data_IF_856969953810
#
_entry.id   IF_856969953810
#
_cell.length_a   1.000
_cell.length_b   1.000
_cell.length_c   1.000
_cell.angle_alpha   90.00
_cell.angle_beta   90.00
_cell.angle_gamma   90.00
#
_symmetry.space_group_name_H-M   'P 1'
#
loop_
_entity.id
_entity.type
_entity.pdbx_description
1 polymer ?
#
# COMPACT_ATOMS: atom_id res chain seq x y z
N UNK A 1 4.08 -3.92 -26.96
CA UNK A 1 4.25 -4.61 -25.86
C UNK A 1 3.21 -4.60 -24.69
N UNK A 2 3.29 -6.38 -24.34
CA UNK A 2 1.92 -6.51 -23.27
C UNK A 2 3.65 -6.90 -21.97
N UNK A 3 3.39 -6.57 -21.13
CA UNK A 3 3.73 -6.59 -19.36
C UNK A 3 3.03 -6.81 -18.58
N UNK A 4 3.55 -7.57 -17.72
CA UNK A 4 2.94 -7.74 -16.10
C UNK A 4 3.38 -7.71 -15.13
N UNK A 5 2.73 -6.80 -14.03
CA UNK A 5 3.49 -6.28 -12.99
C UNK A 5 3.10 -7.05 -11.56
N UNK A 6 3.48 -7.95 -11.15
CA UNK A 6 2.98 -8.29 -9.45
C UNK A 6 3.76 -7.35 -8.43
N UNK A 7 2.77 -7.10 -8.00
CA UNK A 7 3.17 -6.12 -7.15
C UNK A 7 2.27 -5.84 -5.34
N UNK A 8 2.06 -5.35 -4.52
CA UNK A 8 1.32 -4.61 -3.33
C UNK A 8 0.46 -3.70 -3.52
N UNK A 9 -0.61 -3.45 -3.27
CA UNK A 9 -0.94 -2.22 -2.59
C UNK A 9 -1.03 -1.70 -1.36
N UNK A 10 -1.41 -0.36 -0.93
CA UNK A 10 -1.79 0.28 0.74
C UNK A 10 -2.76 -0.22 1.04
N UNK A 11 -4.06 -0.59 0.43
CA UNK A 11 -5.34 -1.54 0.81
C UNK A 11 -4.94 -2.83 1.53
N UNK A 12 -3.53 -3.41 1.39
CA UNK A 12 -3.82 -4.22 2.21
C UNK A 12 -3.97 -5.80 0.61
N UNK A 13 -3.61 -5.45 -0.45
CA UNK A 13 -4.10 -6.29 -1.83
C UNK A 13 -2.66 -6.95 -2.39
N UNK A 14 -2.66 -8.25 -2.75
CA UNK A 14 -1.99 -8.24 -4.07
C UNK A 14 -2.32 -8.38 -5.14
N UNK A 15 -2.20 -7.94 -6.11
CA UNK A 15 -2.63 -7.32 -7.77
C UNK A 15 -1.40 -8.16 -8.89
N UNK A 16 -1.89 -8.85 -9.69
CA UNK A 16 -1.29 -8.75 -11.22
C UNK A 16 -1.83 -7.97 -12.17
N UNK A 17 -1.15 -7.05 -12.45
CA UNK A 17 -2.01 -5.93 -13.50
C UNK A 17 -1.17 -6.44 -14.68
N UNK A 18 -1.60 -6.97 -15.80
CA UNK A 18 -1.19 -7.33 -17.11
C UNK A 18 -1.60 -5.59 -17.65
N UNK A 19 -0.71 -4.89 -18.52
CA UNK A 19 -1.18 -3.69 -19.70
C UNK A 19 -0.79 -4.31 -21.36
N UNK A 20 -1.19 -4.06 -21.76
CA UNK A 20 -1.30 -4.02 -23.43
C UNK A 20 -1.29 -3.08 -24.02
N UNK A 21 -0.27 -2.23 -24.05
CA UNK A 21 0.16 -0.88 -24.88
C UNK A 21 -0.19 -0.88 -26.33
N UNK A 22 -0.14 -2.38 -27.25
CA UNK A 22 -0.67 -2.34 -28.31
C UNK A 22 -2.26 -2.34 -28.39
N UNK A 23 -2.79 -3.12 -27.91
CA UNK A 23 -4.49 -3.36 -27.39
C UNK A 23 -5.20 -2.07 -26.84
N UNK A 24 -4.16 -1.20 -26.50
CA UNK A 24 -4.57 0.40 -25.04
C UNK A 24 -5.56 -0.69 -24.16
N UNK A 25 -5.37 -1.79 -23.36
CA UNK A 25 -6.08 -3.00 -22.55
C UNK A 25 -5.17 -3.13 -21.23
N UNK A 26 -6.13 -3.44 -20.02
CA UNK A 26 -5.50 -3.74 -18.63
C UNK A 26 -6.21 -4.76 -18.55
N UNK A 27 -5.40 -5.93 -17.91
CA UNK A 27 -6.46 -6.91 -17.17
C UNK A 27 -5.73 -6.98 -15.87
N UNK A 28 -6.80 -6.68 -14.42
CA UNK A 28 -6.24 -6.53 -13.15
C UNK A 28 -6.64 -7.79 -12.38
N UNK A 29 -6.25 -8.76 -12.04
CA UNK A 29 -6.10 -9.60 -10.75
C UNK A 29 -6.05 -9.36 -9.82
N UNK A 30 -6.91 -9.46 -8.57
CA UNK A 30 -6.81 -9.14 -7.35
C UNK A 30 -6.45 -11.16 -6.60
N UNK A 31 -5.03 -11.03 -6.15
CA UNK A 31 -4.96 -12.19 -6.06
C UNK A 31 -5.15 -12.33 -4.13
N UNK A 32 -4.90 -11.30 -3.88
CA UNK A 32 -5.34 -10.90 -1.96
C UNK A 32 -5.84 -9.62 -2.10
N UNK A 33 -6.86 -9.88 -1.48
CA UNK A 33 -7.89 -8.72 -0.91
C UNK A 33 -8.43 -8.55 0.32
N UNK A 34 -8.50 -7.61 1.08
CA UNK A 34 -9.47 -7.19 2.48
C UNK A 34 -10.76 -6.66 2.17
N UNK A 35 -10.48 -5.92 0.47
CA UNK A 35 -11.24 -4.85 0.39
C UNK A 35 -13.02 -5.81 -0.38
N UNK A 36 -13.85 -5.57 0.58
CA UNK A 36 -15.11 -6.19 -0.42
C UNK A 36 -16.11 -6.28 -1.01
N UNK A 37 -16.41 -6.92 -1.90
CA UNK A 37 -17.09 -7.05 -3.14
C UNK A 37 -17.98 -6.02 -3.33
N UNK A 38 -18.56 -5.26 -2.25
CA UNK A 38 -19.61 -5.08 -1.67
C UNK A 38 -20.02 -3.61 -0.85
N UNK A 39 -20.30 -2.87 -1.12
CA UNK A 39 -19.89 -1.41 0.14
C UNK A 39 -20.81 -1.98 1.39
N UNK A 40 -20.91 -1.67 2.75
CA UNK A 40 -22.20 -2.78 3.29
C UNK A 40 -22.23 -3.80 3.85
N UNK A 41 -20.53 -4.62 2.96
CA UNK A 41 -20.61 -5.98 3.84
C UNK A 41 -18.86 -6.28 4.25
N UNK A 42 -18.65 -7.17 4.59
CA UNK A 42 -17.00 -7.75 5.48
C UNK A 42 -16.60 -9.17 4.27
N UNK A 43 -17.44 -9.26 3.79
CA UNK A 43 -17.03 -10.45 3.09
C UNK A 43 -18.29 -11.12 1.73
N UNK A 44 -17.87 -11.50 1.14
CA UNK A 44 -16.91 -11.90 0.10
C UNK A 44 -16.20 -10.80 0.01
N UNK A 45 -15.08 -10.84 -0.06
CA UNK A 45 -13.82 -10.00 -0.53
C UNK A 45 -13.66 -9.73 -2.24
N UNK A 46 -12.92 -8.82 -2.99
CA UNK A 46 -12.48 -9.37 -4.26
C UNK A 46 -11.33 -9.92 -4.64
N UNK A 47 -10.73 -10.86 -3.59
CA UNK A 47 -10.04 -11.33 -3.95
C UNK A 47 -10.27 -12.64 -4.61
N UNK A 48 -9.17 -13.09 -5.54
CA UNK A 48 -9.91 -14.18 -6.80
C UNK A 48 -10.53 -13.17 -7.97
N UNK A 49 -10.79 -12.08 -7.99
CA UNK A 49 -11.55 -11.75 -8.80
C UNK A 49 -10.43 -10.61 -9.78
N UNK A 50 -11.25 -10.66 -11.21
CA UNK A 50 -10.08 -10.47 -12.62
C UNK A 50 -11.16 -9.71 -13.20
N UNK A 51 -10.55 -8.59 -13.65
CA UNK A 51 -11.49 -7.73 -14.25
C UNK A 51 -10.49 -7.23 -15.80
N UNK A 52 -11.43 -6.93 -17.28
CA UNK A 52 -10.70 -6.45 -17.91
C UNK A 52 -11.05 -4.83 -18.16
N UNK A 53 -10.50 -3.80 -18.54
CA UNK A 53 -10.59 -2.27 -18.74
C UNK A 53 -9.85 -2.00 -20.27
N UNK A 54 -10.28 -1.03 -20.28
CA UNK A 54 -9.18 0.19 -21.51
C UNK A 54 -8.23 0.91 -20.70
N UNK A 55 -6.91 1.12 -21.48
CA UNK A 55 -6.10 1.77 -20.43
C UNK A 55 -5.81 3.06 -21.69
N UNK A 56 -6.24 4.01 -20.54
CA UNK A 56 -5.45 5.43 -21.86
C UNK A 56 -3.96 6.31 -21.20
N UNK A 57 -3.68 7.16 -21.97
CA UNK A 57 -3.04 8.20 -21.76
C UNK A 57 -3.57 8.86 -20.99
N UNK A 58 -3.14 9.65 -19.42
CA UNK A 58 -2.95 11.00 -19.60
C UNK A 58 -2.79 12.18 -20.62
N UNK A 59 -4.14 13.50 -20.40
CA UNK A 59 -4.12 13.83 -21.38
C UNK A 59 -2.63 15.26 -22.07
N UNK A 60 -2.42 14.75 -22.82
CA UNK A 60 -1.16 16.13 -23.61
C UNK A 60 -1.14 16.92 -22.33
N UNK A 61 0.12 17.15 -21.73
CA UNK A 61 0.91 18.50 -20.53
C UNK A 61 0.19 17.82 -19.19
N UNK A 62 0.06 17.04 -19.15
CA UNK A 62 -0.45 16.23 -17.58
C UNK A 62 0.89 16.18 -17.21
N UNK A 63 1.87 15.67 -18.01
CA UNK A 63 3.06 14.93 -17.38
C UNK A 63 4.21 15.85 -18.02
N UNK A 64 5.51 16.28 -17.37
CA UNK A 64 6.32 16.94 -17.59
C UNK A 64 6.74 16.61 -19.51
N UNK A 65 6.93 15.66 -19.49
CA UNK A 65 7.52 14.97 -20.89
C UNK A 65 6.58 14.02 -21.40
N UNK A 66 6.98 14.19 -22.84
CA UNK A 66 6.23 13.08 -23.72
C UNK A 66 6.56 11.24 -23.25
N UNK A 67 7.49 11.31 -23.02
CA UNK A 67 7.98 10.13 -22.83
C UNK A 67 7.26 9.57 -21.22
N UNK A 68 7.29 10.68 -20.15
CA UNK A 68 6.47 10.44 -19.04
C UNK A 68 4.90 10.03 -19.27
N UNK A 69 4.35 10.81 -20.29
CA UNK A 69 2.72 10.72 -20.69
C UNK A 69 2.50 9.44 -21.17
N UNK A 70 3.55 8.51 -22.35
CA UNK A 70 3.80 7.85 -23.05
C UNK A 70 4.00 6.61 -22.17
N UNK A 71 4.41 6.87 -20.67
CA UNK A 71 4.77 5.70 -20.34
C UNK A 71 3.81 5.89 -19.00
N UNK A 72 2.78 6.56 -19.01
CA UNK A 72 1.37 6.45 -18.00
C UNK A 72 0.50 6.18 -18.55
N UNK A 73 -0.39 5.19 -17.69
CA UNK A 73 -1.51 4.42 -18.04
C UNK A 73 -2.77 4.52 -17.30
N UNK A 74 -3.64 5.15 -17.38
CA UNK A 74 -5.13 5.64 -16.83
C UNK A 74 -5.59 4.30 -16.95
N UNK A 75 -6.18 3.56 -15.76
CA UNK A 75 -6.95 2.69 -15.70
C UNK A 75 -8.59 2.96 -15.89
N UNK A 76 -9.28 2.90 -17.16
CA UNK A 76 -10.50 3.14 -17.01
C UNK A 76 -11.23 1.90 -16.30
N UNK A 77 -12.57 2.65 -16.06
CA UNK A 77 -13.97 1.27 -15.12
C UNK A 77 -13.45 0.19 -16.43
N UNK A 78 -12.95 -0.90 -15.31
CA UNK A 78 -12.88 -2.22 -15.42
C UNK A 78 -14.46 -3.21 -15.43
N UNK A 79 -14.36 -4.89 -15.81
CA UNK A 79 -15.99 -5.20 -15.71
C UNK A 79 -14.83 -6.51 -15.47
N UNK A 80 -15.77 -7.52 -15.28
CA UNK A 80 -15.11 -8.98 -14.60
C UNK A 80 -16.03 -9.72 -13.91
N UNK A 81 -15.45 -10.69 -13.50
CA UNK A 81 -16.62 -11.90 -12.77
C UNK A 81 -15.65 -11.88 -11.01
N UNK A 82 -16.49 -11.60 -9.92
CA UNK A 82 -16.09 -11.92 -8.95
C UNK A 82 -16.13 -13.69 -8.83
N UNK A 83 -15.43 -14.27 -7.18
CA UNK A 83 -15.56 -15.73 -7.11
C UNK A 83 -16.60 -16.10 -7.10
N UNK A 84 -18.00 -15.20 -6.52
CA UNK A 84 -19.21 -15.69 -6.15
C UNK A 84 -20.18 -15.74 -7.36
N UNK A 85 -19.18 -15.45 -8.71
CA UNK A 85 -19.84 -15.44 -9.84
C UNK A 85 -20.53 -14.28 -10.36
N UNK A 86 -20.75 -13.59 -9.73
CA UNK A 86 -21.16 -11.58 -9.66
C UNK A 86 -20.58 -10.91 -10.35
N UNK A 87 -21.48 -10.33 -11.48
CA UNK A 87 -20.35 -8.98 -12.23
C UNK A 87 -19.57 -8.27 -11.24
N UNK A 88 -18.07 -8.08 -11.65
CA UNK A 88 -17.95 -6.88 -10.90
C UNK A 88 -17.85 -5.78 -11.66
N UNK A 89 -17.60 -4.82 -10.74
CA UNK A 89 -16.93 -3.41 -11.96
C UNK A 89 -16.78 -1.95 -11.27
N UNK A 90 -15.22 -1.73 -11.38
CA UNK A 90 -14.99 -0.37 -10.98
C UNK A 90 -15.55 0.94 -11.44
N UNK A 91 -16.73 0.98 -11.90
CA UNK A 91 -17.22 2.13 -12.38
C UNK A 91 -18.05 2.94 -11.55
N UNK A 92 -18.73 2.33 -10.49
CA UNK A 92 -19.18 3.21 -9.13
C UNK A 92 -18.21 4.14 -8.53
N UNK A 93 -17.08 3.33 -8.32
CA UNK A 93 -15.90 4.60 -7.76
C UNK A 93 -14.91 4.81 -8.40
N UNK A 94 -15.17 4.84 -10.04
CA UNK A 94 -14.66 5.63 -10.67
C UNK A 94 -14.28 7.03 -10.25
N UNK A 95 -13.23 7.67 -9.90
CA UNK A 95 -13.34 9.53 -10.02
C UNK A 95 -12.53 9.76 -11.32
N UNK A 96 -12.91 10.30 -12.24
CA UNK A 96 -12.36 11.31 -13.39
C UNK A 96 -11.12 12.53 -13.12
N UNK A 97 -11.38 12.74 -11.79
CA UNK A 97 -10.43 13.49 -11.65
C UNK A 97 -9.34 13.24 -10.82
N UNK A 98 -9.77 12.24 -10.07
CA UNK A 98 -7.89 11.45 -9.59
C UNK A 98 -8.34 10.17 -9.63
N UNK A 99 -8.34 9.83 -11.06
CA UNK A 99 -8.50 8.81 -11.62
C UNK A 99 -7.28 7.70 -11.22
N UNK A 100 -7.25 6.24 -11.06
CA UNK A 100 -6.25 5.21 -10.98
C UNK A 100 -5.31 5.43 -11.79
N UNK A 101 -3.68 5.35 -11.98
CA UNK A 101 -2.82 5.82 -12.84
C UNK A 101 -1.54 4.88 -12.58
N UNK A 102 -0.97 3.86 -13.34
CA UNK A 102 0.16 3.23 -13.24
C UNK A 102 0.95 4.12 -14.23
N UNK A 103 2.24 4.52 -13.56
CA UNK A 103 3.71 4.98 -13.81
C UNK A 103 4.49 3.53 -14.20
N UNK A 104 4.83 3.45 -15.48
CA UNK A 104 5.48 2.59 -15.76
C UNK A 104 6.76 2.61 -16.16
N UNK A 105 8.16 1.82 -15.73
CA UNK A 105 9.25 2.23 -16.22
C UNK A 105 10.35 1.50 -15.47
N UNK A 106 11.74 1.12 -16.40
CA UNK A 106 12.83 0.13 -15.91
C UNK A 106 12.27 -0.82 -14.91
N UNK A 107 11.41 -1.75 -15.22
CA UNK A 107 11.06 -2.81 -14.93
C UNK A 107 10.12 -2.76 -13.54
N UNK A 108 9.47 -1.70 -13.14
CA UNK A 108 8.27 -1.06 -12.14
C UNK A 108 6.61 -0.68 -12.47
N UNK A 109 6.22 -1.01 -11.73
CA UNK A 109 4.71 0.05 -11.93
C UNK A 109 4.34 0.30 -10.51
N UNK A 110 4.80 1.74 -10.61
CA UNK A 110 4.18 2.66 -9.21
C UNK A 110 3.02 3.08 -9.60
N UNK A 111 2.01 3.87 -8.33
CA UNK A 111 1.17 4.52 -9.21
C UNK A 111 -0.71 4.24 -8.09
N UNK A 112 -1.45 4.13 -8.87
CA UNK A 112 -2.64 3.50 -7.95
C UNK A 112 -3.44 2.20 -9.31
N UNK A 113 -4.26 1.41 -8.03
CA UNK A 113 -5.15 0.29 -8.52
C UNK A 113 -6.76 1.08 -8.45
N UNK A 114 -7.65 0.70 -9.30
CA UNK A 114 -8.93 1.01 -8.73
C UNK A 114 -9.27 1.25 -7.08
N UNK A 115 -9.39 1.91 -6.69
CA UNK A 115 -10.05 2.12 -5.39
C UNK A 115 -11.57 1.31 -4.90
N UNK A 116 -11.96 1.69 -3.99
CA UNK A 116 -13.81 1.44 -3.92
C UNK A 116 -14.35 2.26 -2.44
N UNK A 117 -15.27 2.06 -2.34
CA UNK A 117 -16.14 2.44 -0.97
C UNK A 117 -16.32 1.52 -0.51
N UNK A 118 -15.91 2.00 0.64
CA UNK A 118 -15.52 1.18 2.31
C UNK A 118 -16.78 1.24 3.21
N UNK A 119 -17.32 0.62 3.45
CA UNK A 119 -18.19 0.89 4.75
C UNK A 119 -19.29 -0.48 5.51
N UNK A 120 -19.58 -0.62 6.87
CA UNK A 120 -20.21 -1.32 6.56
C UNK A 120 -20.80 -1.00 8.75
N UNK A 121 -21.82 -1.29 8.55
CA UNK A 121 -22.86 -0.73 9.51
C UNK A 121 -22.53 -1.45 10.94
N UNK A 122 -22.31 -2.86 11.08
CA UNK A 122 -21.55 -3.10 12.32
C UNK A 122 -22.72 -4.34 12.51
N UNK A 123 -22.29 -5.10 13.50
CA UNK A 123 -23.24 -6.35 13.77
C UNK A 123 -23.73 -5.63 15.31
N UNK A 124 -25.45 -6.60 15.03
CA UNK A 124 -26.38 -6.54 16.23
C UNK A 124 -26.27 -7.82 16.92
N UNK A 125 -26.27 -8.28 18.02
CA UNK A 125 -25.50 -9.08 18.43
C UNK A 125 -26.57 -9.01 19.66
N UNK A 126 -27.60 -10.12 19.65
CA UNK A 126 -28.45 -10.61 20.34
C UNK A 126 -28.25 -11.85 21.54
N UNK A 127 -29.10 -11.35 22.37
CA UNK A 127 -28.89 -12.38 23.98
C UNK A 127 -30.76 -12.38 23.94
N UNK A 128 -30.42 -14.17 24.12
CA UNK A 128 -32.18 -14.35 24.38
C UNK A 128 -33.15 -13.65 23.19
N UNK A 129 -32.80 -13.41 22.03
CA UNK A 129 -33.71 -12.90 20.73
C UNK A 129 -33.72 -11.22 21.23
N UNK A 130 -33.16 -10.61 22.70
CA UNK A 130 -33.27 -9.13 22.49
C UNK A 130 -32.22 -8.26 21.60
N UNK A 131 -31.70 -7.64 21.36
CA UNK A 131 -30.85 -7.27 20.67
C UNK A 131 -29.82 -6.20 21.42
N UNK A 132 -28.65 -6.64 22.47
CA UNK A 132 -27.90 -6.02 23.24
C UNK A 132 -26.71 -5.00 22.96
N UNK A 133 -26.37 -5.15 21.90
CA UNK A 133 -25.23 -4.74 21.11
C UNK A 133 -25.26 -4.69 20.04
N UNK A 134 -24.91 -3.38 19.32
CA UNK A 134 -25.07 -2.56 18.24
C UNK A 134 -23.88 -2.41 17.55
N UNK A 135 -24.05 -1.89 16.30
CA UNK A 135 -23.19 -1.41 15.21
C UNK A 135 -21.36 -1.57 15.94
N UNK A 136 -21.71 -3.05 16.30
CA UNK A 136 -20.22 -3.84 16.75
C UNK A 136 -18.92 -3.66 15.83
N UNK A 137 -18.11 -3.44 15.41
CA UNK A 137 -17.20 -3.47 14.69
C UNK A 137 -17.45 -2.33 13.19
N UNK A 138 -18.30 -1.73 13.50
CA UNK A 138 -18.54 -0.28 12.29
C UNK A 138 -17.83 0.01 11.46
N UNK A 139 -17.74 0.41 10.33
CA UNK A 139 -16.75 0.95 9.53
C UNK A 139 -17.67 2.24 9.07
N UNK A 140 -16.98 3.07 9.53
CA UNK A 140 -17.34 4.60 8.42
C UNK A 140 -17.48 4.57 6.95
N UNK A 141 -18.40 5.21 6.50
CA UNK A 141 -18.42 5.24 4.93
C UNK A 141 -16.83 6.04 4.35
N UNK A 142 -16.21 5.66 3.82
CA UNK A 142 -15.21 6.12 2.84
C UNK A 142 -14.82 5.55 1.44
N UNK A 143 -14.92 6.74 0.19
CA UNK A 143 -14.30 6.52 -0.70
C UNK A 143 -13.02 6.74 -0.70
N UNK A 144 -12.21 5.58 -1.87
CA UNK A 144 -10.73 5.60 -1.69
C UNK A 144 -11.43 6.25 -3.48
N UNK A 145 -10.44 7.07 -4.27
CA UNK A 145 -10.03 7.34 -5.62
C UNK A 145 -9.25 6.13 -6.28
N UNK A 146 -8.80 5.76 -5.62
CA UNK A 146 -7.07 4.42 -5.59
C UNK A 146 -7.22 3.69 -5.03
N UNK A 147 -6.10 2.90 -5.01
CA UNK A 147 -4.76 2.46 -3.58
C UNK A 147 -3.50 2.55 -4.10
N UNK A 148 -2.87 3.47 -3.72
CA UNK A 148 -1.56 2.81 -4.04
C UNK A 148 -0.51 1.78 -3.97
N UNK A 149 -0.28 1.73 -5.48
CA UNK A 149 0.58 0.48 -5.71
C UNK A 149 1.69 0.20 -6.28
N UNK A 150 2.67 -0.67 -5.88
CA UNK A 150 3.66 -1.07 -6.44
C UNK A 150 3.67 -2.17 -7.04
N UNK A 151 4.40 -2.66 -8.25
CA UNK A 151 4.72 -3.56 -8.42
C UNK A 151 6.11 -3.97 -10.01
N UNK A 152 6.15 -5.20 -9.80
CA UNK A 152 7.55 -5.50 -10.32
C UNK A 152 6.97 -6.45 -11.33
N UNK A 153 7.82 -5.56 -12.81
CA UNK A 153 7.95 -6.92 -13.79
C UNK A 153 8.47 -8.18 -13.70
N UNK A 154 9.79 -8.22 -12.96
CA UNK A 154 10.56 -9.46 -12.75
C UNK A 154 10.41 -9.49 -11.27
N UNK A 155 10.05 -10.77 -10.85
CA UNK A 155 9.33 -11.29 -9.28
C UNK A 155 10.56 -12.76 -9.47
N UNK A 156 10.82 -13.01 -8.62
CA UNK A 156 11.27 -14.32 -7.54
C UNK A 156 10.75 -15.13 -6.71
N UNK A 157 10.11 -16.67 -6.70
CA UNK A 157 10.01 -17.21 -5.75
C UNK A 157 10.71 -18.09 -5.35
N UNK A 158 12.44 -17.70 -5.66
CA UNK A 158 13.65 -18.31 -5.03
C UNK A 158 14.41 -17.83 -3.50
N UNK A 159 13.84 -18.27 -2.36
CA UNK A 159 14.25 -17.68 -0.97
C UNK A 159 15.24 -17.36 -0.99
N UNK A 160 16.01 -17.94 -1.68
CA UNK A 160 17.77 -17.94 -1.59
C UNK A 160 18.33 -16.43 -1.96
N UNK A 161 17.30 -15.43 -2.43
CA UNK A 161 17.07 -14.24 -2.98
C UNK A 161 17.03 -12.79 -2.18
N UNK A 162 16.69 -14.09 -0.32
CA UNK A 162 16.03 -12.63 0.58
C UNK A 162 16.74 -12.78 1.43
N UNK A 163 18.18 -13.80 1.98
CA UNK A 163 18.79 -13.23 3.49
C UNK A 163 19.50 -12.25 3.09
N UNK A 164 19.43 -11.72 4.23
CA UNK A 164 19.70 -10.34 4.76
C UNK A 164 19.32 -9.59 5.70
N UNK A 165 19.57 -8.63 6.39
CA UNK A 165 19.21 -7.54 7.20
C UNK A 165 18.37 -6.50 6.13
N UNK A 166 17.60 -6.05 6.24
CA UNK A 166 16.53 -4.75 6.01
C UNK A 166 15.93 -3.90 6.59
N UNK A 167 15.51 -2.64 6.15
CA UNK A 167 14.88 -2.20 7.03
C UNK A 167 13.80 -1.84 6.58
N UNK A 168 12.39 -2.33 7.22
CA UNK A 168 11.29 -1.94 6.51
C UNK A 168 10.44 -0.89 6.96
N UNK A 169 9.70 -0.39 6.03
CA UNK A 169 9.02 0.67 6.49
C UNK A 169 7.62 0.65 6.28
N UNK A 170 6.37 0.52 7.24
CA UNK A 170 5.53 -0.23 7.20
C UNK A 170 4.19 1.01 7.20
N UNK A 171 3.46 0.68 6.60
CA UNK A 171 2.20 1.77 6.52
C UNK A 171 0.40 1.03 6.63
N UNK A 172 0.29 0.53 7.92
CA UNK A 172 -0.93 -0.03 8.54
C UNK A 172 -2.54 1.02 8.56
N UNK A 173 -3.50 0.46 8.72
CA UNK A 173 -5.01 1.31 8.57
C UNK A 173 -5.77 0.05 9.45
N UNK A 174 -6.70 0.56 10.13
CA UNK A 174 -8.01 0.00 10.76
C UNK A 174 -8.97 0.55 10.10
N UNK A 175 -10.14 -0.16 9.34
CA UNK A 175 -11.16 0.77 9.43
C UNK A 175 -11.96 0.59 10.06
N UNK A 176 -12.29 -0.25 11.26
CA UNK A 176 -13.21 0.02 12.42
C UNK A 176 -12.92 0.91 13.38
N UNK A 177 -11.41 1.18 13.39
CA UNK A 177 -10.34 2.19 14.16
C UNK A 177 -10.81 3.50 13.54
N UNK A 178 -11.95 3.67 12.86
CA UNK A 178 -11.91 4.73 12.35
C UNK A 178 -11.19 5.13 10.95
N UNK A 179 -10.75 4.24 10.80
CA UNK A 179 -9.83 4.22 9.49
C UNK A 179 -8.15 5.08 10.34
N UNK A 180 -8.20 4.62 11.62
CA UNK A 180 -6.48 4.57 12.42
C UNK A 180 -5.31 4.11 11.45
N UNK A 181 -4.28 4.52 11.39
CA UNK A 181 -3.66 4.49 10.49
C UNK A 181 -2.11 4.65 11.46
N UNK A 182 -1.47 3.94 11.33
CA UNK A 182 0.35 3.63 11.64
C UNK A 182 1.10 3.89 10.72
N UNK A 183 2.45 4.44 11.42
CA UNK A 183 3.64 3.84 10.50
C UNK A 183 4.64 3.79 11.48
N UNK A 184 5.51 2.51 11.26
CA UNK A 184 6.55 2.03 11.71
C UNK A 184 7.50 1.96 10.56
N UNK A 185 8.77 1.81 11.26
CA UNK A 185 10.06 1.11 10.77
C UNK A 185 10.59 0.05 11.87
N UNK A 186 11.19 -0.96 11.04
CA UNK A 186 11.71 -1.86 11.48
C UNK A 186 12.72 -2.35 11.07
N UNK A 187 13.84 -3.10 11.70
CA UNK A 187 15.10 -3.79 11.13
C UNK A 187 15.36 -5.06 11.46
N UNK A 188 14.81 -5.91 10.44
CA UNK A 188 14.43 -7.41 10.08
C UNK A 188 15.49 -8.35 9.57
N UNK A 189 15.85 -9.32 9.94
CA UNK A 189 16.53 -10.13 9.03
C UNK A 189 16.04 -11.60 8.56
N UNK A 190 16.32 -11.35 7.53
CA UNK A 190 15.65 -13.12 6.68
C UNK A 190 16.74 -13.54 6.46
N UNK A 191 16.48 -15.02 6.80
CA UNK A 191 17.28 -16.35 6.62
C UNK A 191 16.56 -17.05 5.20
N UNK A 192 17.51 -18.00 4.49
CA UNK A 192 17.09 -18.54 3.39
C UNK A 192 15.91 -19.67 3.52
N UNK A 193 15.23 -19.87 4.91
CA UNK A 193 14.40 -20.23 4.94
C UNK A 193 13.58 -19.37 4.70
N UNK A 194 13.51 -18.32 4.85
CA UNK A 194 12.12 -17.41 5.08
C UNK A 194 12.12 -16.72 6.49
N UNK A 195 12.52 -17.61 7.00
CA UNK A 195 12.51 -16.92 8.74
C UNK A 195 12.85 -15.60 8.89
N UNK A 196 12.25 -14.97 9.86
CA UNK A 196 12.35 -13.63 10.62
C UNK A 196 13.21 -13.54 11.92
N UNK A 197 14.10 -12.46 11.67
CA UNK A 197 14.00 -11.76 13.44
C UNK A 197 14.42 -10.38 13.27
N UNK A 198 14.53 -9.79 14.50
CA UNK A 198 14.27 -8.35 14.86
C UNK A 198 14.97 -8.20 15.81
N UNK A 199 16.01 -7.18 16.12
CA UNK A 199 16.10 -6.77 17.06
C UNK A 199 15.36 -5.85 18.31
N UNK A 200 14.18 -5.91 17.71
CA UNK A 200 13.34 -4.62 18.16
C UNK A 200 12.45 -5.53 19.01
N UNK A 201 12.03 -5.07 20.28
CA UNK A 201 11.35 -6.36 21.16
C UNK A 201 10.32 -6.45 20.66
N UNK A 202 9.20 -6.13 20.00
CA UNK A 202 8.21 -6.99 19.52
C UNK A 202 8.35 -7.79 18.19
N UNK A 203 9.73 -8.49 18.12
CA UNK A 203 9.95 -9.21 17.14
C UNK A 203 9.62 -8.30 15.28
N UNK A 204 9.41 -9.55 14.69
CA UNK A 204 9.36 -8.97 13.37
C UNK A 204 8.22 -8.54 13.12
N UNK A 205 8.23 -7.50 12.32
CA UNK A 205 6.76 -6.40 12.15
C UNK A 205 6.29 -7.18 10.59
N UNK A 206 6.94 -7.50 10.27
CA UNK A 206 5.93 -7.73 8.55
C UNK A 206 6.05 -8.95 8.45
N UNK A 207 6.04 -9.88 9.21
CA UNK A 207 5.58 -11.29 9.30
C UNK A 207 5.56 -12.22 10.12
N UNK A 208 4.71 -12.85 10.42
CA UNK A 208 4.92 -14.05 11.74
C UNK A 208 5.29 -14.90 11.82
N UNK A 209 5.05 -15.96 10.67
CA UNK A 209 6.08 -17.51 10.42
C UNK A 209 6.97 -17.48 8.88
N UNK A 210 7.63 -18.33 9.36
CA UNK A 210 8.51 -18.38 7.85
C UNK A 210 7.89 -18.48 6.59
N UNK A 211 8.52 -17.53 5.72
CA UNK A 211 7.64 -17.65 4.17
C UNK A 211 7.63 -18.89 3.53
N UNK A 212 6.62 -18.92 2.79
CA UNK A 212 5.99 -20.02 2.15
C UNK A 212 5.72 -19.76 0.88
N UNK A 213 6.31 -20.43 -0.38
CA UNK A 213 5.57 -20.62 -1.57
C UNK A 213 4.00 -19.98 -1.64
N UNK A 214 3.35 -19.37 -2.16
CA UNK A 214 1.86 -19.09 -2.34
C UNK A 214 1.53 -19.69 -3.48
N UNK A 215 0.06 -20.90 -3.24
CA UNK A 215 -0.20 -21.22 -4.24
C UNK A 215 -0.87 -20.44 -5.42
N UNK A 216 -1.54 -19.56 -5.27
CA UNK A 216 -1.39 -18.11 -5.82
C UNK A 216 -0.57 -17.87 -6.84
N UNK A 217 0.43 -18.24 -6.84
CA UNK A 217 1.70 -17.97 -7.71
C UNK A 217 2.51 -16.26 -7.61
N UNK A 218 3.99 -16.70 -7.69
CA UNK A 218 4.51 -15.33 -7.69
C UNK A 218 4.80 -14.34 -6.48
N UNK A 219 4.74 -14.62 -5.35
CA UNK A 219 4.68 -14.48 -4.12
C UNK A 219 5.00 -15.57 -3.08
N UNK A 220 5.41 -14.69 -1.90
CA UNK A 220 5.04 -15.71 -0.24
C UNK A 220 4.31 -15.40 0.18
N UNK A 221 3.71 -16.48 1.28
CA UNK A 221 2.98 -16.65 2.19
C UNK A 221 3.36 -16.29 3.60
N UNK A 222 2.98 -15.58 4.81
CA UNK A 222 2.58 -15.75 6.19
C UNK A 222 1.33 -16.08 6.72
N UNK A 223 1.11 -16.61 7.82
CA UNK A 223 -0.05 -16.99 8.43
C UNK A 223 -0.98 -16.03 9.90
N UNK A 224 0.29 -15.64 10.23
CA UNK A 224 -0.06 -14.55 11.29
C UNK A 224 0.89 -13.24 11.26
N UNK A 225 0.40 -12.64 10.17
CA UNK A 225 0.80 -11.19 10.52
C UNK A 225 0.46 -10.49 11.32
N UNK A 226 1.56 -9.72 11.86
CA UNK A 226 1.95 -8.62 13.09
C UNK A 226 0.79 -7.53 13.13
N UNK A 227 0.29 -6.83 13.94
CA UNK A 227 -0.89 -6.07 14.13
C UNK A 227 0.27 -5.26 14.92
N UNK A 228 0.01 -3.64 14.83
CA UNK A 228 0.85 -2.44 14.56
C UNK A 228 -0.02 -1.33 15.35
N UNK A 229 -1.68 -2.00 15.12
CA UNK A 229 -2.23 -0.85 15.46
C UNK A 229 -3.02 -1.62 16.61
N UNK A 230 -4.06 -1.10 17.25
CA UNK A 230 -4.99 -1.56 18.04
C UNK A 230 -6.61 -2.38 17.47
N UNK A 231 -6.61 -3.47 17.59
CA UNK A 231 -7.84 -4.36 17.08
C UNK A 231 -9.07 -4.02 17.62
N UNK A 232 -10.12 -3.97 17.10
CA UNK A 232 -11.27 -3.93 17.31
C UNK A 232 -11.55 -5.51 18.10
N UNK A 233 -12.59 -5.05 18.83
CA UNK A 233 -13.08 -5.82 20.79
C UNK A 233 -14.59 -6.34 20.28
N UNK A 234 -14.31 -7.66 20.47
CA UNK A 234 -15.92 -7.88 20.46
C UNK A 234 -16.73 -7.96 21.88
N UNK A 235 -17.79 -7.51 21.90
CA UNK A 235 -18.48 -7.38 23.18
C UNK A 235 -18.24 -8.86 24.26
N UNK A 236 -18.68 -9.59 23.79
CA UNK A 236 -18.53 -10.83 24.39
C UNK A 236 -17.38 -11.56 24.29
N UNK A 237 -16.09 -12.25 23.48
CA UNK A 237 -15.17 -12.60 22.86
C UNK A 237 -13.79 -12.10 23.55
N UNK A 238 -14.00 -10.56 23.54
CA UNK A 238 -12.75 -10.02 23.53
C UNK A 238 -12.20 -9.05 21.93
N UNK A 239 -10.69 -9.20 21.94
CA UNK A 239 -10.01 -9.39 20.69
C UNK A 239 -9.77 -10.78 20.31
N UNK A 240 -9.77 -10.87 18.98
CA UNK A 240 -10.13 -12.36 18.60
C UNK A 240 -8.44 -12.65 17.79
N UNK A 241 -7.61 -12.16 17.95
CA UNK A 241 -6.24 -12.69 17.84
C UNK A 241 -6.01 -12.26 16.69
N UNK A 242 -4.39 -12.77 15.76
CA UNK A 242 -4.20 -12.31 14.68
C UNK A 242 -4.30 -13.70 13.90
N UNK A 243 -5.23 -12.76 12.60
CA UNK A 243 -6.13 -13.97 11.39
C UNK A 243 -6.00 -13.20 10.05
N UNK A 244 -5.02 -11.70 10.30
CA UNK A 244 -4.79 -11.86 8.80
C UNK A 244 -3.76 -12.37 8.38
N UNK A 245 -3.38 -12.28 7.08
CA UNK A 245 -1.85 -12.97 6.32
C UNK A 245 -1.35 -11.94 5.97
N UNK A 246 0.18 -12.27 5.90
CA UNK A 246 1.10 -11.33 5.03
C UNK A 246 1.46 -12.09 3.81
N UNK A 247 2.13 -11.43 2.57
CA UNK A 247 2.24 -11.40 1.56
C UNK A 247 3.15 -11.12 0.68
N UNK A 248 4.33 -11.25 0.84
CA UNK A 248 5.73 -10.79 0.00
C UNK A 248 5.86 -11.05 -1.45
N UNK A 249 5.88 -10.14 -1.90
CA UNK A 249 6.86 -10.17 -3.25
C UNK A 249 8.44 -9.77 -3.33
N UNK A 250 8.81 -10.78 -3.81
CA UNK A 250 10.37 -10.39 -4.06
C UNK A 250 10.73 -9.71 -5.82
N UNK A 251 10.66 -8.37 -5.55
CA UNK A 251 11.29 -7.88 -6.97
C UNK A 251 12.29 -8.08 -7.46
N UNK A 252 13.28 -8.31 -8.68
CA UNK A 252 14.23 -7.77 -9.12
C UNK A 252 14.61 -6.41 -9.72
N UNK A 253 15.48 -5.68 -9.29
CA UNK A 253 15.05 -4.14 -9.71
C UNK A 253 16.54 -3.61 -9.75
N UNK A 254 17.24 -3.58 -10.87
CA UNK A 254 18.40 -2.74 -11.19
C UNK A 254 19.77 -3.25 -10.65
N UNK A 255 19.35 -4.96 -10.36
CA UNK A 255 20.59 -5.71 -10.18
C UNK A 255 20.10 -5.58 -8.60
N UNK A 256 19.23 -5.04 -7.89
CA UNK A 256 18.58 -5.71 -6.43
C UNK A 256 17.64 -6.53 -5.99
N UNK A 257 17.77 -6.90 -4.70
CA UNK A 257 16.09 -7.73 -4.08
C UNK A 257 15.85 -6.29 -3.77
N UNK A 258 14.35 -6.24 -3.99
CA UNK A 258 13.61 -5.44 -3.61
C UNK A 258 12.22 -6.10 -3.07
N UNK A 259 12.25 -6.81 -1.75
CA UNK A 259 10.63 -7.08 -0.88
C UNK A 259 9.83 -6.17 -0.78
N UNK A 260 8.43 -6.12 -1.21
CA UNK A 260 7.18 -5.35 -1.27
C UNK A 260 6.57 -6.47 -0.28
N UNK A 261 5.97 -6.16 0.84
CA UNK A 261 5.38 -7.06 1.89
C UNK A 261 3.72 -6.16 2.55
N UNK A 262 2.54 -7.22 1.68
CA UNK A 262 1.52 -6.96 1.82
C UNK A 262 0.89 -7.80 3.22
N UNK A 263 0.31 -6.93 4.13
CA UNK A 263 -0.72 -7.07 5.22
C UNK A 263 -2.10 -6.92 4.85
N UNK A 264 -2.81 -8.09 4.90
CA UNK A 264 -4.36 -8.73 3.76
C UNK A 264 -4.88 -8.71 5.32
N UNK A 265 -5.90 -7.93 5.71
CA UNK A 265 -6.54 -8.18 6.96
C UNK A 265 -7.70 -9.26 6.85
N UNK A 266 -8.37 -10.05 7.72
CA UNK A 266 -9.30 -10.98 7.44
C UNK A 266 -10.49 -10.39 8.81
N UNK A 267 -11.26 -10.82 8.34
CA UNK A 267 -13.21 -10.90 8.88
C UNK A 267 -13.89 -11.91 8.75
N UNK A 268 -13.76 -12.55 9.48
CA UNK A 268 -15.58 -13.33 9.65
C UNK A 268 -16.26 -12.62 10.89
N UNK A 269 -17.45 -12.99 10.61
CA UNK A 269 -18.18 -12.91 11.47
C UNK A 269 -19.11 -13.53 12.24
N UNK A 270 -18.35 -15.18 12.19
CA UNK A 270 -19.11 -15.81 13.17
C UNK A 270 -20.32 -15.98 12.61
N UNK A 271 -20.43 -16.93 13.84
CA UNK A 271 -22.29 -17.75 13.74
C UNK A 271 -23.08 -16.71 14.84
N UNK A 272 -24.16 -16.46 14.14
CA UNK A 272 -25.21 -15.79 14.95
C UNK A 272 -25.85 -16.23 15.54
N UNK A 273 -26.74 -15.83 17.40
CA UNK A 273 -26.43 -14.09 17.43
C UNK A 273 -25.53 -13.75 18.03
N UNK A 274 -24.59 -14.96 18.64
CA UNK A 274 -23.69 -14.67 19.64
C UNK A 274 -22.29 -14.38 19.16
N UNK A 275 -22.38 -14.71 18.01
CA UNK A 275 -20.60 -14.92 17.22
C UNK A 275 -19.49 -14.95 18.13
N UNK A 276 -19.23 -15.92 18.87
CA UNK A 276 -18.36 -16.38 19.80
C UNK A 276 -17.14 -17.02 19.33
N UNK A 277 -17.33 -17.21 17.93
CA UNK A 277 -16.46 -18.17 16.44
C UNK A 277 -15.77 -16.88 15.80
N UNK A 278 -16.18 -15.74 15.64
CA UNK A 278 -15.86 -14.89 14.82
C UNK A 278 -14.42 -14.46 15.37
N UNK A 279 -13.82 -13.91 14.22
CA UNK A 279 -12.85 -13.67 13.96
C UNK A 279 -12.37 -12.03 13.08
N UNK A 280 -12.00 -11.08 13.87
CA UNK A 280 -11.91 -9.96 13.48
C UNK A 280 -10.62 -9.27 13.38
N UNK A 281 -9.88 -9.16 12.68
CA UNK A 281 -8.75 -8.66 12.29
C UNK A 281 -8.23 -7.53 10.58
N UNK A 282 -9.28 -6.72 10.79
CA UNK A 282 -9.93 -5.57 9.71
C UNK A 282 -8.06 -4.86 9.73
N UNK A 283 -7.12 -5.30 9.99
CA UNK A 283 -6.22 -4.35 9.97
C UNK A 283 -5.47 -4.53 8.87
N UNK A 284 -4.69 -3.79 7.45
CA UNK A 284 -4.30 -3.92 6.90
C UNK A 284 -3.28 -2.64 6.16
N UNK A 285 -2.58 -2.99 5.53
CA UNK A 285 -1.49 -2.36 4.84
C UNK A 285 -0.30 -2.94 4.00
N UNK A 286 0.93 -1.94 3.90
CA UNK A 286 2.01 -2.41 3.14
C UNK A 286 3.24 -2.31 4.17
N UNK A 287 4.55 -2.87 3.50
CA UNK A 287 5.85 -2.25 3.68
C UNK A 287 6.88 -2.86 2.93
N UNK A 288 7.95 -1.77 2.67
CA UNK A 288 8.30 -1.59 1.72
C UNK A 288 10.13 -2.05 2.31
N UNK A 289 11.16 -2.64 1.92
CA UNK A 289 11.96 -3.15 2.32
C UNK A 289 13.30 -2.55 1.57
N UNK A 290 14.47 -1.90 2.07
CA UNK A 290 15.86 -1.64 1.57
C UNK A 290 16.85 -2.33 2.67
N UNK A 291 17.85 -2.90 2.03
CA UNK A 291 18.81 -3.19 2.37
C UNK A 291 19.55 -2.19 3.65
N UNK A 292 19.50 -2.89 4.84
CA UNK A 292 20.41 -2.21 5.65
C UNK A 292 21.71 -2.18 5.36
N UNK A 293 21.96 -1.44 4.13
CA UNK A 293 23.71 -0.82 3.76
C UNK A 293 23.80 0.56 3.66
N UNK A 294 24.89 1.02 4.19
CA UNK A 294 24.81 2.14 4.38
C UNK A 294 24.70 3.11 2.89
N UNK A 295 23.79 4.06 2.89
CA UNK A 295 23.60 5.51 1.59
C UNK A 295 23.93 6.17 1.83
N UNK A 296 25.32 6.24 0.82
CA UNK A 296 25.78 7.99 0.55
C UNK A 296 25.54 8.86 -0.06
N UNK A 297 25.60 10.25 0.70
CA UNK A 297 24.85 11.06 -0.48
C UNK A 297 25.30 11.69 -2.10
N UNK A 298 24.63 11.26 -2.62
CA UNK A 298 24.67 11.29 -4.56
C UNK A 298 24.18 9.98 -4.63
N UNK A 299 24.15 8.91 -3.98
CA UNK A 299 23.94 7.58 -4.13
C UNK A 299 22.11 7.44 -4.75
N UNK A 300 21.15 8.55 -4.52
CA UNK A 300 20.06 8.25 -4.60
C UNK A 300 19.44 9.70 -5.19
N UNK A 301 20.18 10.56 -5.76
CA UNK A 301 20.05 11.51 -6.40
C UNK A 301 19.30 10.99 -8.04
N UNK A 302 18.19 12.00 -7.92
CA UNK A 302 17.65 11.79 -9.77
C UNK A 302 15.86 12.15 -8.98
N UNK A 303 14.96 11.86 -10.32
CA UNK A 303 13.65 12.32 -10.07
C UNK A 303 13.12 10.75 -9.88
N UNK A 304 12.15 10.75 -9.39
CA UNK A 304 11.39 9.65 -8.49
C UNK A 304 9.34 9.93 -8.75
N UNK A 305 8.72 9.15 -9.41
CA UNK A 305 7.25 8.95 -9.77
C UNK A 305 6.57 8.12 -8.78
N UNK A 306 6.07 8.34 -8.04
CA UNK A 306 4.93 6.87 -7.38
C UNK A 306 3.84 8.03 -7.21
N UNK A 307 3.30 7.00 -6.05
CA UNK A 307 2.18 7.91 -5.50
C UNK A 307 2.08 7.32 -3.55
N UNK A 308 1.09 8.18 -2.84
CA UNK A 308 1.36 8.37 -1.64
C UNK A 308 0.00 7.79 -0.40
N UNK A 309 -0.31 7.81 0.61
CA UNK A 309 -1.20 7.62 1.30
C UNK A 309 -1.84 8.78 1.68
N UNK A 310 -1.27 9.85 0.99
CA UNK A 310 -2.52 11.07 0.89
C UNK A 310 -3.53 10.84 -0.41
N UNK A 311 -3.48 9.74 -1.75
CA UNK A 311 -4.00 9.65 -2.79
C UNK A 311 -3.95 10.42 -3.55
N UNK A 312 -2.34 11.20 -3.83
CA UNK A 312 -2.02 11.72 -4.87
C UNK A 312 -1.08 11.45 -5.88
N UNK A 313 -0.29 11.24 -6.44
CA UNK A 313 0.29 10.93 -7.21
C UNK A 313 1.61 12.21 -6.88
N UNK A 314 2.48 11.71 -6.57
CA UNK A 314 3.82 12.36 -6.01
C UNK A 314 5.25 11.99 -6.86
N UNK A 315 5.94 13.06 -7.29
CA UNK A 315 6.90 12.86 -7.72
C UNK A 315 8.22 13.55 -6.47
N UNK A 316 9.48 13.12 -6.81
CA UNK A 316 9.86 13.84 -6.00
C UNK A 316 11.80 13.90 -6.36
N UNK A 317 12.43 15.28 -6.20
CA UNK A 317 13.43 15.14 -6.49
C UNK A 317 14.36 15.09 -5.72
N UNK A 318 15.41 14.17 -5.95
CA UNK A 318 16.32 14.24 -4.73
C UNK A 318 17.88 14.44 -4.97
N UNK A 319 18.85 15.66 -4.43
CA UNK A 319 20.03 16.19 -4.96
C UNK A 319 20.82 16.14 -3.64
N UNK A 320 21.35 14.97 -2.96
CA UNK A 320 22.58 15.00 -1.76
C UNK A 320 21.54 15.45 -1.03
N UNK A 321 22.07 16.16 0.14
CA UNK A 321 21.15 15.94 1.05
C UNK A 321 19.83 16.96 1.10
N UNK A 322 18.75 17.26 0.11
CA UNK A 322 18.00 18.53 -0.67
C UNK A 322 17.04 17.48 -0.98
N UNK A 323 15.91 17.39 -1.04
CA UNK A 323 14.80 16.87 -1.84
C UNK A 323 13.15 18.01 -1.53
N UNK A 324 13.05 17.24 -2.81
CA UNK A 324 11.46 18.20 -2.66
C UNK A 324 10.28 17.10 -2.88
N UNK A 325 8.85 17.00 -2.52
CA UNK A 325 8.05 16.32 -3.43
C UNK A 325 8.08 17.92 -4.67
N UNK A 326 7.23 17.07 -5.11
CA UNK A 326 6.66 18.16 -6.39
C UNK A 326 5.01 17.35 -7.12
N UNK A 327 4.52 18.04 -7.93
CA UNK A 327 3.29 17.70 -8.32
C UNK A 327 3.48 17.32 -9.54
N UNK A 328 3.41 16.38 -9.85
CA UNK A 328 3.90 15.41 -11.25
C UNK A 328 2.99 16.01 -12.20
N UNK A 329 1.99 16.79 -12.76
CA UNK A 329 1.13 17.33 -13.15
C UNK A 329 1.39 19.05 -13.35
N UNK A 330 1.82 19.43 -12.36
CA UNK A 330 1.15 21.15 -12.29
C UNK A 330 3.18 21.42 -12.23
N UNK A 331 4.12 20.23 -12.11
CA UNK A 331 5.34 20.67 -11.44
C UNK A 331 5.81 22.04 -10.82
N UNK A 332 4.50 21.87 -9.73
CA UNK A 332 4.57 22.71 -8.38
C UNK A 332 5.27 21.99 -7.66
N UNK A 333 6.32 22.69 -6.61
CA UNK A 333 6.89 22.21 -5.17
C UNK A 333 5.51 21.96 -4.55
N UNK A 334 5.26 21.06 -4.01
CA UNK A 334 4.65 20.79 -2.64
C UNK A 334 5.55 20.81 -1.29
N UNK A 335 5.53 19.80 -0.43
CA UNK A 335 6.71 20.10 0.70
C UNK A 335 8.09 19.91 0.13
N UNK A 336 8.93 20.45 0.81
CA UNK A 336 11.09 20.49 0.88
C UNK A 336 11.07 19.25 1.98
N UNK A 337 12.23 18.46 0.94
CA UNK A 337 12.75 17.77 2.77
C UNK A 337 13.91 17.71 2.68
N UNK A 338 14.50 17.59 4.23
CA UNK A 338 15.72 17.36 4.46
C UNK A 338 16.35 15.38 4.18
N UNK A 339 17.15 15.50 3.35
CA UNK A 339 18.02 13.50 4.36
C UNK A 339 19.45 13.73 5.01
N UNK A 340 19.04 13.17 5.95
CA UNK A 340 20.88 13.01 6.72
C UNK A 340 20.84 11.96 6.92
N UNK A 341 22.43 11.75 5.88
CA UNK A 341 23.24 10.63 5.79
C UNK A 341 24.28 10.60 6.68
N UNK A 342 24.12 10.69 7.99
CA UNK A 342 25.04 10.73 9.48
C UNK A 342 24.12 8.98 10.10
N UNK A 343 23.80 8.27 9.36
CA UNK A 343 22.81 6.99 9.30
C UNK A 343 23.81 6.58 10.78
N UNK A 344 22.27 6.58 11.67
CA UNK A 344 23.09 5.41 13.05
C UNK A 344 22.43 4.23 13.01
N UNK A 345 21.63 4.16 11.76
CA UNK A 345 21.41 2.84 11.57
C UNK A 345 21.39 2.68 9.90
N UNK A 346 22.78 1.57 9.44
CA UNK A 346 22.52 1.23 8.03
C UNK A 346 21.27 1.69 6.93
N UNK A 347 21.34 2.23 6.00
CA UNK A 347 20.38 2.16 5.07
C UNK A 347 19.00 2.79 5.27
N UNK A 348 18.99 3.71 6.34
CA UNK A 348 17.89 4.47 7.03
C UNK A 348 18.29 5.63 7.17
N UNK A 349 17.89 6.85 6.54
CA UNK A 349 18.10 8.04 6.31
C UNK A 349 17.46 8.60 7.17
N UNK A 350 17.15 9.21 8.13
CA UNK A 350 16.84 10.51 8.86
C UNK A 350 16.17 11.69 8.01
N UNK A 351 14.82 11.97 7.77
CA UNK A 351 14.35 13.05 6.65
C UNK A 351 13.43 14.23 7.75
N UNK A 352 13.56 15.29 7.26
CA UNK A 352 12.82 16.52 7.59
C UNK A 352 12.44 17.18 6.75
N UNK A 353 11.09 17.34 6.81
CA UNK A 353 10.22 18.27 5.76
C UNK A 353 10.28 19.61 6.60
N UNK A 354 9.73 20.38 5.16
CA UNK A 354 9.81 21.95 5.19
C UNK A 354 8.48 21.94 4.19
N UNK A 355 7.51 22.46 5.09
CA UNK A 355 6.31 22.57 4.49
C UNK A 355 5.96 24.29 3.67
N UNK A 356 5.33 24.41 2.52
CA UNK A 356 5.61 25.99 1.83
C UNK A 356 5.34 26.71 2.97
N UNK A 357 5.30 27.74 2.54
CA UNK A 357 4.92 28.95 3.25
C UNK A 357 3.48 29.60 3.53
N UNK A 358 3.06 29.62 4.79
CA UNK A 358 1.82 29.45 5.08
C UNK A 358 0.68 28.40 5.01
N UNK A 359 1.52 27.19 5.13
CA UNK A 359 0.71 25.70 5.24
C UNK A 359 0.32 25.93 6.50
N UNK A 360 -1.08 25.45 7.01
CA UNK A 360 -1.58 25.37 7.84
C UNK A 360 -1.01 23.61 9.30
N UNK A 361 0.35 23.30 8.89
CA UNK A 361 0.66 22.12 9.09
C UNK A 361 2.08 22.47 9.26
N UNK A 362 2.59 22.17 10.72
CA UNK A 362 4.41 22.44 10.61
C UNK A 362 5.34 20.86 10.26
N UNK A 363 6.00 21.37 9.95
CA UNK A 363 7.63 20.38 9.43
C UNK A 363 7.25 18.98 10.71
N UNK A 364 7.43 18.34 9.87
CA UNK A 364 7.57 16.67 10.21
C UNK A 364 9.02 15.80 10.15
N UNK A 365 9.25 15.04 11.33
CA UNK A 365 10.37 14.30 10.83
C UNK A 365 9.98 12.89 10.58
N UNK A 366 10.65 12.10 9.71
CA UNK A 366 10.68 10.76 9.47
C UNK A 366 11.87 9.92 8.96
N UNK A 367 11.61 9.08 8.11
CA UNK A 367 12.98 7.98 7.69
C UNK A 367 12.82 7.54 6.04
N UNK A 368 13.74 7.70 5.78
CA UNK A 368 13.59 7.35 4.10
C UNK A 368 14.64 5.88 3.93
N UNK A 369 13.96 5.14 3.04
CA UNK A 369 14.69 4.20 2.70
C UNK A 369 14.98 4.05 1.11
N UNK A 370 15.96 3.30 0.60
CA UNK A 370 16.46 3.60 -0.91
C UNK A 370 16.73 1.90 -1.52
N UNK A 371 16.63 1.69 -2.53
CA UNK A 371 16.66 -0.03 -2.93
C UNK A 371 16.58 0.05 -4.37
N UNK A 372 17.42 -0.26 -5.42
CA UNK A 372 16.98 -0.87 -6.74
C UNK A 372 16.60 0.56 -7.55
N UNK A 373 16.71 1.82 -6.92
CA UNK A 373 16.06 2.70 -7.92
C UNK A 373 14.57 2.92 -7.62
N UNK A 374 14.34 2.45 -6.26
CA UNK A 374 13.07 2.45 -5.40
C UNK A 374 13.41 3.71 -4.19
N UNK A 375 12.65 4.67 -3.78
CA UNK A 375 12.67 5.19 -2.30
C UNK A 375 11.35 4.73 -1.82
N UNK A 376 11.10 4.57 -0.17
CA UNK A 376 10.24 5.08 0.36
C UNK A 376 10.53 5.95 1.59
N UNK A 377 9.84 6.79 1.70
CA UNK A 377 9.52 7.84 2.96
C UNK A 377 8.37 7.08 3.85
N UNK A 378 8.63 7.29 5.06
CA UNK A 378 7.76 7.31 6.09
C UNK A 378 7.57 8.58 7.05
N UNK A 379 7.02 9.59 7.10
CA UNK A 379 7.33 10.67 7.88
C UNK A 379 5.60 11.18 8.98
N UNK A 380 6.06 11.07 9.66
CA UNK A 380 5.47 11.07 11.24
C UNK A 380 4.82 12.44 11.65
N UNK A 381 3.94 13.12 10.05
CA UNK A 381 3.43 14.21 10.50
C UNK A 381 2.34 14.34 8.62
N UNK A 382 2.02 15.29 8.53
CA UNK A 382 1.39 15.96 7.39
C UNK A 382 2.29 16.19 6.44
N UNK A 383 2.22 15.48 5.34
CA UNK A 383 3.39 16.08 4.09
C UNK A 383 2.33 16.46 3.02
N UNK A 384 2.73 17.43 2.23
CA UNK A 384 1.93 17.93 0.56
C UNK A 384 0.46 17.75 0.73
N UNK A 385 0.11 18.98 1.38
CA UNK A 385 -1.50 19.24 2.82
C UNK A 385 -1.91 18.14 3.08
N UNK A 386 -1.95 16.76 3.15
CA UNK A 386 -2.80 15.87 3.24
C UNK A 386 -3.16 14.77 2.76
N UNK A 387 -4.65 14.33 2.51
CA UNK A 387 -5.11 13.56 2.12
C UNK A 387 -6.17 14.04 1.23
N UNK A 388 -6.00 14.09 -0.18
CA UNK A 388 -7.00 14.43 -1.57
C UNK A 388 -8.66 14.08 -0.80
N UNK A 389 -9.21 15.10 -0.28
CA UNK A 389 -10.70 15.18 0.14
C UNK A 389 -11.69 14.33 -0.41
N UNK A 390 -11.80 13.69 -1.55
CA UNK A 390 -12.79 13.13 -2.30
C UNK A 390 -12.02 11.60 -1.83
N UNK A 391 -10.93 11.24 -0.87
CA UNK A 391 -10.41 10.14 -0.43
C UNK A 391 -10.82 10.27 0.60
N UNK A 392 -10.82 10.98 1.85
CA UNK A 392 -11.07 11.61 3.15
C UNK A 392 -12.83 11.35 3.37
N UNK A 393 -12.56 11.18 4.52
CA UNK A 393 -14.39 11.99 5.72
C UNK A 393 -13.65 12.46 6.57
N UNK A 394 -14.75 12.92 7.51
CA UNK A 394 -14.63 13.91 8.60
C UNK A 394 -13.51 13.46 9.62
N UNK A 395 -13.09 12.56 9.77
CA UNK A 395 -12.18 11.92 10.52
C UNK A 395 -10.96 11.42 10.20
N UNK A 396 -10.44 11.39 9.08
CA UNK A 396 -9.73 10.83 8.20
C UNK A 396 -8.45 11.38 8.90
N UNK A 397 -7.23 10.92 9.47
CA UNK A 397 -6.18 11.40 9.07
C UNK A 397 -5.29 11.58 8.36
N UNK A 398 -4.76 12.47 7.85
CA UNK A 398 -3.19 13.06 7.09
C UNK A 398 -1.99 12.73 7.45
N UNK A 399 -2.03 11.68 9.15
CA UNK A 399 -0.94 11.01 9.74
C UNK A 399 -0.88 9.92 9.68
N UNK A 400 0.24 9.12 9.62
CA UNK A 400 1.84 9.46 9.26
C UNK A 400 1.48 9.35 7.58
N UNK A 401 2.56 10.09 7.02
CA UNK A 401 2.56 10.33 5.83
C UNK A 401 3.26 9.11 5.35
N UNK A 402 3.05 8.28 4.19
CA UNK A 402 3.59 6.90 3.36
C UNK A 402 4.17 7.17 1.90
N UNK A 403 5.27 7.11 1.37
CA UNK A 403 4.95 7.33 0.07
C UNK A 403 5.93 6.85 -0.54
N UNK A 404 5.93 6.05 -1.35
CA UNK A 404 6.97 5.28 -2.86
C UNK A 404 6.74 6.37 -3.97
N UNK A 405 8.18 5.97 -4.56
CA UNK A 405 8.57 6.20 -5.69
C UNK A 405 9.81 5.23 -6.55
N UNK A 406 9.42 5.49 -8.18
CA UNK A 406 10.15 4.80 -8.81
C UNK A 406 11.16 5.52 -9.38
N UNK A 407 12.22 5.61 -9.82
CA UNK A 407 13.39 6.51 -10.62
C UNK A 407 12.60 6.12 -11.76
N UNK A 408 12.77 7.54 -12.74
CA UNK A 408 12.45 8.27 -13.77
C UNK A 408 13.47 8.28 -14.23
N UNK A 409 14.34 9.88 -13.63
CA UNK A 409 15.30 10.33 -13.95
C UNK A 409 16.60 10.12 -13.19
N UNK A 410 17.98 10.34 -13.36
CA UNK A 410 19.45 10.59 -12.94
C UNK A 410 19.79 11.65 -13.31
#
# INVERSE_FOLDING_TARGET
MKSTYLGGAGSGEIVSVNIDAVAMTYTLKWLESPIPLKTGTVTPSRAGTTITGKVVHPPTGTLPTAEQTRCAFVLTPGTGTAPDGSTYSTAADFNQANPPMLLVGMGVAGGGIPGATVQYDGLTISVIGLPVFQNVGQVPNRHFDFYPFLGFANTTTDLTKLPGTYNALLYHLVPSGNYATKGVNSSETFDANGACTSSGSGGCQTTGDPWKTSANGGYFDSTQAPQILPQTKLPLIGATGKSATAHMVIGQLNGATVPVIVRTGYVNLGTPPLHTDAKVDDESGIAVLGAATAITSGAIDGGYAGADSNFKYTAALIRGSNASFINPSTQAEEDGFTLDYGQATPGLLNAKTTPPSGASYPSASGVVIATGGLYAALIQGTVNGGVTPTSANSTTSSTPYFGVGAQISK
#
